data_IF_663799170458
#
_entry.id   IF_663799170458
#
_cell.length_a   1.000
_cell.length_b   1.000
_cell.length_c   1.000
_cell.angle_alpha   90.00
_cell.angle_beta   90.00
_cell.angle_gamma   90.00
#
_symmetry.space_group_name_H-M   'P 1'
#
loop_
_entity.id
_entity.type
_entity.pdbx_description
1 polymer ?
#
# COMPACT_ATOMS: atom_id res chain seq x y z
N UNK A 1 14.49 -7.53 12.19
CA UNK A 1 13.47 -8.06 12.26
C UNK A 1 12.15 -7.30 11.16
N UNK A 2 11.71 -7.71 9.63
CA UNK A 2 10.78 -6.64 8.96
C UNK A 2 9.58 -6.92 9.77
N UNK A 3 8.95 -5.57 10.04
CA UNK A 3 7.72 -5.62 10.63
C UNK A 3 6.80 -5.50 9.88
N UNK A 4 5.39 -6.59 10.27
CA UNK A 4 4.57 -6.96 9.28
C UNK A 4 3.61 -5.54 9.15
N UNK A 5 3.24 -4.91 7.75
CA UNK A 5 2.62 -3.99 8.03
C UNK A 5 1.18 -3.90 7.19
N UNK A 6 0.01 -4.02 7.34
CA UNK A 6 -1.22 -4.90 7.00
C UNK A 6 -1.95 -3.51 6.64
N UNK A 7 -2.60 -3.47 5.45
CA UNK A 7 -3.76 -2.36 4.87
C UNK A 7 -5.09 -3.51 4.87
N UNK A 8 -5.87 -2.56 5.77
CA UNK A 8 -7.46 -3.36 6.44
C UNK A 8 -8.52 -2.19 5.25
N UNK A 9 -9.25 -3.89 4.93
CA UNK A 9 -10.53 -3.22 4.32
C UNK A 9 -11.42 -2.89 5.45
N UNK A 10 -12.50 -2.33 5.62
CA UNK A 10 -13.27 -1.45 6.54
C UNK A 10 -14.99 -1.77 5.29
N UNK A 11 -16.06 -2.75 5.93
CA UNK A 11 -17.52 -2.41 5.61
C UNK A 11 -17.80 -1.39 6.69
N UNK A 12 -18.45 -0.30 5.66
CA UNK A 12 -19.02 1.02 6.98
C UNK A 12 -20.17 0.40 7.35
N UNK A 13 -21.03 -0.32 7.00
CA UNK A 13 -22.70 -0.70 7.52
C UNK A 13 -22.37 -1.87 8.66
N UNK A 14 -21.25 -2.88 8.50
CA UNK A 14 -21.39 -3.79 9.19
C UNK A 14 -20.17 -3.53 10.70
N UNK A 15 -19.44 -2.39 10.43
CA UNK A 15 -18.00 -1.84 11.28
C UNK A 15 -17.17 -3.05 11.16
N UNK A 16 -17.19 -4.58 9.93
CA UNK A 16 -16.17 -5.40 10.04
C UNK A 16 -14.96 -4.88 9.65
N UNK A 17 -13.84 -5.47 10.07
CA UNK A 17 -12.87 -5.80 9.15
C UNK A 17 -11.93 -6.55 8.74
N UNK A 18 -11.41 -6.58 7.50
CA UNK A 18 -10.56 -7.72 6.95
C UNK A 18 -9.03 -7.11 6.44
N UNK A 19 -8.05 -8.32 6.72
CA UNK A 19 -7.28 -7.80 5.68
C UNK A 19 -6.97 -7.93 4.62
N UNK A 20 -6.57 -6.68 4.04
CA UNK A 20 -7.06 -6.42 2.29
C UNK A 20 -5.67 -6.56 2.08
N UNK A 21 -4.45 -6.13 2.50
CA UNK A 21 -3.12 -6.65 1.78
C UNK A 21 -1.89 -6.77 3.05
N UNK A 22 -1.28 -7.37 3.24
CA UNK A 22 -0.02 -7.73 4.03
C UNK A 22 1.13 -7.65 3.59
N UNK A 23 2.37 -6.81 3.90
CA UNK A 23 3.87 -6.63 3.86
C UNK A 23 4.39 -6.16 4.35
N UNK A 24 5.84 -5.61 4.59
CA UNK A 24 6.54 -5.12 5.50
C UNK A 24 6.68 -3.71 5.45
N UNK A 25 7.20 -2.97 6.52
CA UNK A 25 7.51 -1.29 6.32
C UNK A 25 6.61 -0.73 5.47
N UNK A 26 5.67 -0.91 5.42
CA UNK A 26 4.39 0.37 4.88
C UNK A 26 4.60 1.66 5.91
N UNK A 27 4.95 2.57 4.60
CA UNK A 27 5.06 3.98 4.81
C UNK A 27 4.51 5.27 4.57
N UNK A 28 3.74 4.61 3.82
CA UNK A 28 2.40 5.55 3.08
C UNK A 28 1.80 4.94 2.30
N UNK A 29 0.16 4.84 2.26
CA UNK A 29 -0.59 4.55 1.49
C UNK A 29 -0.99 6.01 0.71
N UNK A 30 -1.90 5.53 -0.98
CA UNK A 30 -2.71 6.43 -1.26
C UNK A 30 -3.75 5.25 -2.72
N UNK A 31 -4.68 5.97 -2.58
CA UNK A 31 -5.56 5.45 -3.44
C UNK A 31 -6.38 5.92 -4.26
N UNK A 32 -5.97 5.48 -5.70
CA UNK A 32 -5.96 6.44 -6.67
C UNK A 32 -7.78 6.64 -7.08
N UNK A 33 -8.33 7.55 -7.31
CA UNK A 33 -9.72 8.08 -7.58
C UNK A 33 -10.07 7.46 -8.75
N UNK A 34 -9.74 6.89 -9.52
CA UNK A 34 -9.80 6.80 -10.92
C UNK A 34 -10.04 5.05 -11.23
N UNK A 35 -8.80 4.44 -10.10
CA UNK A 35 -9.53 2.63 -10.60
C UNK A 35 -9.42 2.49 -9.06
N UNK A 36 -9.60 3.30 -7.96
CA UNK A 36 -9.88 2.43 -6.91
C UNK A 36 -8.61 1.58 -6.34
N UNK A 37 -7.67 1.72 -7.46
CA UNK A 37 -6.47 0.68 -6.65
C UNK A 37 -5.51 0.90 -5.51
N UNK A 38 -5.04 0.76 -4.68
CA UNK A 38 -3.99 1.21 -3.59
C UNK A 38 -2.91 1.29 -4.18
N UNK A 39 -2.34 2.39 -3.54
CA UNK A 39 -0.42 1.75 -3.74
C UNK A 39 0.22 2.33 -2.49
N UNK A 40 0.92 1.38 -2.21
CA UNK A 40 1.86 1.67 -0.88
C UNK A 40 3.13 1.32 -1.21
N UNK A 41 4.31 1.64 0.02
CA UNK A 41 5.73 1.82 -0.43
C UNK A 41 6.30 0.66 0.68
N UNK A 42 6.58 -0.23 0.31
CA UNK A 42 7.90 -1.00 1.57
C UNK A 42 9.28 0.07 1.65
N UNK A 43 9.21 0.92 2.48
CA UNK A 43 10.11 1.88 2.42
C UNK A 43 11.60 1.29 2.87
N UNK A 44 12.44 2.08 2.33
CA UNK A 44 14.18 1.83 2.53
C UNK A 44 14.12 3.19 3.18
N UNK A 45 15.27 3.94 3.99
CA UNK A 45 15.74 5.15 4.12
C UNK A 45 17.23 4.79 3.96
N UNK A 46 17.97 3.63 3.62
CA UNK A 46 19.13 3.61 3.34
C UNK A 46 18.94 3.19 1.46
N UNK A 47 18.52 3.06 0.86
CA UNK A 47 18.47 2.35 -0.22
C UNK A 47 17.12 2.39 -1.11
N UNK A 48 16.71 2.31 -2.02
CA UNK A 48 15.49 2.41 -3.04
C UNK A 48 14.50 1.75 -2.11
N UNK A 49 12.95 2.21 -2.17
CA UNK A 49 11.60 1.86 -1.83
C UNK A 49 11.19 1.04 -2.76
N UNK A 50 10.17 0.14 -2.36
CA UNK A 50 9.49 -0.71 -3.07
C UNK A 50 8.45 -0.43 -3.16
N UNK A 51 7.88 0.05 -4.12
CA UNK A 51 6.11 0.70 -4.54
C UNK A 51 5.37 -0.46 -4.89
N UNK A 52 4.36 -0.71 -4.23
CA UNK A 52 3.39 -1.82 -4.82
C UNK A 52 1.97 -1.31 -5.04
N UNK A 53 1.27 -2.38 -6.27
CA UNK A 53 -0.03 -1.59 -6.44
C UNK A 53 -0.74 -2.93 -6.17
N UNK A 54 -2.17 -2.38 -5.67
CA UNK A 54 -3.01 -3.11 -5.10
C UNK A 54 -4.46 -3.22 -5.60
N UNK A 55 -4.91 -4.23 -5.99
CA UNK A 55 -6.55 -3.89 -6.70
C UNK A 55 -7.23 -3.53 -5.54
N UNK A 56 -8.47 -2.87 -5.67
CA UNK A 56 -9.46 -3.25 -4.58
C UNK A 56 -10.04 -4.06 -4.12
N UNK A 57 -10.07 -5.69 -4.72
CA UNK A 57 -9.91 -6.92 -4.05
C UNK A 57 -8.65 -7.52 -3.60
N UNK A 58 -7.61 -6.68 -3.06
CA UNK A 58 -6.67 -6.48 -2.34
C UNK A 58 -5.46 -7.75 -3.22
N UNK A 59 -5.46 -7.71 -4.46
CA UNK A 59 -4.69 -8.18 -5.06
C UNK A 59 -3.36 -7.67 -5.57
N UNK A 60 -2.15 -8.39 -5.34
CA UNK A 60 -0.81 -7.17 -5.86
C UNK A 60 -0.99 -7.48 -7.44
N UNK A 61 -0.60 -6.60 -8.23
CA UNK A 61 -0.81 -6.44 -9.88
C UNK A 61 0.58 -5.21 -9.95
N UNK A 62 1.41 -4.98 -9.39
CA UNK A 62 2.56 -4.53 -10.23
C UNK A 62 3.23 -4.49 -8.58
N UNK A 63 4.81 -4.00 -9.23
CA UNK A 63 5.70 -3.58 -8.28
C UNK A 63 6.82 -2.33 -9.32
N UNK A 64 7.36 -1.41 -8.49
CA UNK A 64 8.18 -0.74 -9.26
C UNK A 64 8.95 -0.22 -7.95
N UNK A 65 10.17 0.50 -8.40
CA UNK A 65 11.84 0.98 -7.46
C UNK A 65 10.72 2.19 -7.73
N UNK A 66 11.36 2.75 -6.25
CA UNK A 66 10.83 4.19 -6.03
C UNK A 66 12.25 4.59 -4.95
N UNK A 67 12.26 6.19 -4.68
CA UNK A 67 13.44 6.79 -3.75
C UNK A 67 13.15 6.15 -2.51
N UNK A 68 14.25 6.37 -2.45
CA UNK A 68 14.77 6.31 -0.78
C UNK A 68 13.47 7.43 0.20
N UNK A 69 13.10 6.52 1.11
CA UNK A 69 12.14 7.22 1.97
C UNK A 69 10.59 7.31 1.46
N UNK A 70 9.91 6.35 0.19
CA UNK A 70 8.79 7.05 -0.48
C UNK A 70 7.56 6.67 0.53
N UNK A 71 6.67 7.61 0.98
CA UNK A 71 5.53 7.58 1.82
C UNK A 71 4.44 8.31 0.87
N UNK A 72 4.43 8.82 -0.37
CA UNK A 72 3.36 9.91 -0.63
C UNK A 72 3.05 9.76 -2.24
N UNK A 73 2.13 9.48 -2.43
CA UNK A 73 1.25 9.33 -3.75
C UNK A 73 0.28 10.62 -4.33
N UNK A 74 0.56 11.15 -5.19
CA UNK A 74 -0.19 12.08 -5.92
C UNK A 74 -0.89 11.26 -7.17
N UNK A 75 -2.44 11.66 -7.23
CA UNK A 75 -2.93 11.21 -8.35
C UNK A 75 -3.82 12.44 -9.37
N UNK A 76 -3.84 12.75 -10.23
CA UNK A 76 -4.42 13.37 -11.59
C UNK A 76 -5.59 13.17 -11.90
#
# INVERSE_FOLDING_TARGET
MPIEANIYSVDVESLGTSILYSGSYFYGVGVSPSSGNVFTAEVSFTSNSVMKTITPAGVSVGTATAGVGTFRFLFF
#
